data_IF_790111350303
#
_entry.id   IF_790111350303
#
_cell.length_a   1.000
_cell.length_b   1.000
_cell.length_c   1.000
_cell.angle_alpha   90.00
_cell.angle_beta   90.00
_cell.angle_gamma   90.00
#
_symmetry.space_group_name_H-M   'P 1'
#
loop_
_entity.id
_entity.type
_entity.pdbx_description
1 polymer ?
#
# COMPACT_ATOMS: atom_id res chain seq x y z
N UNK A 1 -3.44 10.73 -40.31
CA UNK A 1 -2.55 9.36 -39.72
C UNK A 1 -3.38 8.42 -39.25
N UNK A 2 -3.21 7.47 -39.98
CA UNK A 2 -3.66 6.09 -40.78
C UNK A 2 -4.12 5.44 -39.35
N UNK A 3 -5.08 4.50 -38.83
CA UNK A 3 -5.18 3.87 -37.81
C UNK A 3 -3.83 3.32 -37.57
N UNK A 4 -3.39 2.51 -38.77
CA UNK A 4 -2.06 1.80 -38.77
C UNK A 4 -0.59 2.28 -38.44
N UNK A 5 -0.53 3.25 -38.81
CA UNK A 5 0.64 3.89 -38.46
C UNK A 5 0.51 4.30 -37.08
N UNK A 6 -0.33 4.66 -36.09
CA UNK A 6 -1.13 4.92 -34.85
C UNK A 6 -0.80 3.41 -34.31
N UNK A 7 -0.57 2.47 -34.58
CA UNK A 7 -0.13 1.04 -33.67
C UNK A 7 1.22 0.41 -34.30
N UNK A 8 2.07 0.66 -35.27
CA UNK A 8 2.95 0.78 -35.67
C UNK A 8 3.86 1.67 -34.73
N UNK A 9 3.39 3.12 -33.85
CA UNK A 9 3.94 3.74 -33.67
C UNK A 9 3.71 3.32 -32.09
N UNK A 10 2.72 2.98 -31.26
CA UNK A 10 2.18 1.90 -30.36
C UNK A 10 3.39 0.55 -29.89
N UNK A 11 3.84 0.36 -31.06
CA UNK A 11 4.39 -1.36 -30.75
C UNK A 11 6.01 -0.49 -30.04
N UNK A 12 6.41 0.25 -31.60
CA UNK A 12 7.95 1.06 -31.07
C UNK A 12 7.53 1.78 -29.73
N UNK A 13 6.66 2.12 -28.94
CA UNK A 13 6.80 2.69 -27.82
C UNK A 13 6.76 1.49 -26.53
N UNK A 14 6.16 0.81 -26.88
CA UNK A 14 6.05 -0.70 -26.24
C UNK A 14 7.99 -1.12 -26.01
N UNK A 15 8.37 -0.94 -27.18
CA UNK A 15 9.90 -1.99 -27.31
C UNK A 15 10.50 -0.85 -26.40
N UNK A 16 10.07 0.73 -26.77
CA UNK A 16 10.93 1.32 -25.95
C UNK A 16 10.97 0.90 -24.02
N UNK A 17 9.84 1.03 -23.58
CA UNK A 17 9.64 0.93 -22.48
C UNK A 17 9.79 -0.24 -22.12
N UNK A 18 10.08 -1.07 -22.11
CA UNK A 18 10.49 -3.02 -22.17
C UNK A 18 12.20 -2.54 -21.77
N UNK A 19 13.04 -2.14 -22.97
CA UNK A 19 14.34 -2.13 -22.53
C UNK A 19 14.48 -0.46 -21.35
N UNK A 20 13.78 0.53 -21.60
CA UNK A 20 14.09 1.21 -20.19
C UNK A 20 14.04 0.78 -18.67
N UNK A 21 12.70 -0.23 -18.86
CA UNK A 21 12.64 -1.21 -17.76
C UNK A 21 13.81 -2.22 -17.29
N UNK A 22 14.29 -2.89 -18.16
CA UNK A 22 15.63 -3.66 -18.09
C UNK A 22 16.51 -3.24 -18.33
N UNK A 23 16.66 -1.57 -18.23
CA UNK A 23 18.04 -0.99 -18.33
C UNK A 23 18.35 -0.57 -16.42
N UNK A 24 17.63 -0.32 -15.79
CA UNK A 24 17.53 -0.26 -14.48
C UNK A 24 17.93 1.18 -14.14
N UNK A 25 17.90 1.89 -15.08
CA UNK A 25 18.47 3.42 -15.53
C UNK A 25 16.95 4.13 -14.49
N UNK A 26 17.37 5.62 -14.59
CA UNK A 26 16.65 6.41 -14.26
C UNK A 26 16.18 7.46 -15.28
N UNK A 27 15.07 7.93 -15.16
CA UNK A 27 14.60 8.69 -16.52
C UNK A 27 14.98 9.53 -17.06
N UNK A 28 15.53 10.12 -16.96
CA UNK A 28 16.78 11.47 -17.09
C UNK A 28 17.87 10.60 -17.40
N UNK A 29 18.22 9.84 -16.78
CA UNK A 29 19.85 9.18 -17.49
C UNK A 29 19.65 8.56 -18.63
N UNK A 30 18.58 7.90 -18.96
CA UNK A 30 18.27 6.58 -19.71
C UNK A 30 17.74 7.57 -21.15
N UNK A 31 17.25 8.98 -20.68
CA UNK A 31 16.14 9.55 -21.64
C UNK A 31 17.81 10.73 -22.29
N UNK A 32 18.66 10.20 -21.80
CA UNK A 32 19.73 11.24 -22.07
C UNK A 32 21.15 10.34 -23.10
N UNK A 33 20.49 8.81 -22.71
CA UNK A 33 22.19 7.60 -23.52
C UNK A 33 20.88 7.51 -24.82
N UNK A 34 19.57 7.71 -25.06
CA UNK A 34 18.82 7.19 -26.30
C UNK A 34 18.33 8.83 -26.60
N UNK A 35 18.91 9.80 -26.33
CA UNK A 35 18.76 10.85 -26.79
C UNK A 35 16.37 11.40 -27.26
N UNK A 36 16.05 11.23 -25.92
CA UNK A 36 14.98 10.90 -26.40
C UNK A 36 14.75 12.27 -24.59
N UNK A 37 13.42 13.18 -24.94
CA UNK A 37 13.02 14.20 -24.11
C UNK A 37 12.27 13.06 -22.78
N UNK A 38 12.38 13.60 -21.55
CA UNK A 38 12.15 12.79 -20.67
C UNK A 38 10.56 12.84 -20.68
N UNK A 39 10.33 13.74 -20.84
CA UNK A 39 8.44 14.16 -21.08
C UNK A 39 8.03 13.01 -21.75
N UNK A 40 8.33 12.77 -22.86
CA UNK A 40 8.25 11.59 -24.02
C UNK A 40 8.18 10.46 -23.09
N UNK A 41 9.39 10.03 -22.81
CA UNK A 41 9.61 8.67 -21.99
C UNK A 41 8.35 9.04 -21.00
N UNK A 42 8.03 9.41 -20.20
CA UNK A 42 7.27 9.52 -18.79
C UNK A 42 5.41 9.22 -19.50
N UNK A 43 5.24 9.98 -21.18
CA UNK A 43 4.04 9.75 -21.65
C UNK A 43 4.13 8.62 -22.10
N UNK A 44 5.19 7.97 -22.29
CA UNK A 44 5.13 6.43 -22.90
C UNK A 44 5.01 5.56 -21.88
N UNK A 45 5.65 5.76 -20.46
CA UNK A 45 5.37 5.07 -19.01
C UNK A 45 4.02 5.32 -18.22
N UNK A 46 3.20 6.58 -18.86
CA UNK A 46 2.09 6.49 -17.95
C UNK A 46 1.24 5.39 -19.21
N UNK A 47 1.35 5.28 -20.49
CA UNK A 47 0.43 5.02 -21.30
C UNK A 47 1.15 3.17 -21.30
N UNK A 48 1.92 2.77 -21.30
CA UNK A 48 2.24 1.41 -20.79
C UNK A 48 2.45 1.20 -19.30
N UNK A 49 1.14 1.07 -18.71
CA UNK A 49 1.45 0.64 -17.00
C UNK A 49 2.57 -0.58 -17.15
N UNK A 50 3.38 -0.81 -16.08
CA UNK A 50 3.66 -2.17 -15.77
C UNK A 50 2.37 -3.47 -15.01
N UNK A 51 2.46 -4.24 -15.02
CA UNK A 51 1.01 -5.00 -15.02
C UNK A 51 0.67 -5.40 -14.25
N UNK A 52 2.13 -4.68 -12.73
CA UNK A 52 2.05 -4.92 -11.52
C UNK A 52 1.35 -3.07 -11.10
N UNK A 53 0.87 -2.54 -11.64
CA UNK A 53 0.25 -1.47 -11.55
C UNK A 53 -1.06 -1.48 -11.72
N UNK A 54 -1.51 -3.15 -11.58
CA UNK A 54 -3.58 -2.78 -10.95
C UNK A 54 -3.84 -1.72 -9.58
N UNK A 55 -2.83 -0.89 -9.36
CA UNK A 55 -2.91 -0.19 -7.94
C UNK A 55 -2.97 1.16 -9.25
N UNK A 56 -4.24 1.10 -10.08
CA UNK A 56 -4.75 2.12 -10.75
C UNK A 56 -4.73 3.35 -9.10
N UNK A 57 -4.58 4.45 -9.14
CA UNK A 57 -4.63 5.50 -8.15
C UNK A 57 -5.98 5.85 -8.27
N UNK A 58 -6.36 4.61 -8.10
CA UNK A 58 -8.08 4.90 -7.33
C UNK A 58 -7.88 4.90 -5.95
N UNK A 59 -7.95 6.26 -5.19
CA UNK A 59 -7.85 7.29 -3.70
C UNK A 59 -8.30 5.87 -2.92
N UNK A 60 -7.47 5.07 -2.73
CA UNK A 60 -7.75 4.15 -1.60
C UNK A 60 -7.86 5.33 -0.51
N UNK A 61 -8.93 5.22 -0.05
CA UNK A 61 -9.31 5.58 1.14
C UNK A 61 -8.71 5.12 2.48
N UNK A 62 -8.02 5.12 2.66
CA UNK A 62 -7.30 4.63 3.84
C UNK A 62 -8.06 4.61 5.17
N UNK A 63 -8.88 4.08 5.67
CA UNK A 63 -9.69 4.22 6.73
C UNK A 63 -8.43 4.33 7.86
N UNK A 64 -8.65 5.62 8.62
CA UNK A 64 -7.61 6.31 9.87
C UNK A 64 -8.94 5.31 10.78
N UNK A 65 -8.23 4.36 11.51
CA UNK A 65 -9.25 3.54 12.76
C UNK A 65 -8.97 4.93 13.40
N UNK A 66 -9.32 5.51 14.62
CA UNK A 66 -8.67 6.66 14.95
C UNK A 66 -8.37 5.44 16.43
N UNK A 67 -6.49 5.74 16.54
CA UNK A 67 -6.28 5.24 17.76
C UNK A 67 -6.81 4.98 18.52
N UNK A 68 -7.39 3.98 19.33
CA UNK A 68 -8.13 3.84 20.19
C UNK A 68 -6.69 4.02 21.73
N UNK A 69 -7.28 5.58 22.40
CA UNK A 69 -6.39 6.07 23.63
C UNK A 69 -6.52 4.73 24.43
N UNK A 70 -5.52 4.00 24.76
CA UNK A 70 -5.46 2.51 25.29
C UNK A 70 -5.75 3.14 26.78
N UNK A 71 -7.28 3.15 26.97
CA UNK A 71 -8.23 3.23 28.38
C UNK A 71 -7.07 2.21 29.10
N UNK A 72 -6.39 3.10 30.31
CA UNK A 72 -5.41 2.23 30.94
C UNK A 72 -5.97 1.02 31.47
N UNK A 73 -6.37 0.02 31.20
CA UNK A 73 -6.84 -1.27 31.84
C UNK A 73 -5.89 -1.55 33.11
N UNK A 74 -6.52 -2.46 34.13
CA UNK A 74 -5.73 -3.03 34.65
C UNK A 74 -5.73 -4.82 34.56
N UNK A 75 -4.53 -5.47 34.06
CA UNK A 75 -4.39 -6.67 33.82
C UNK A 75 -4.38 -7.75 35.47
N UNK A 76 -5.21 -8.66 35.33
CA UNK A 76 -5.06 -9.59 36.45
C UNK A 76 -4.53 -10.69 35.99
N UNK A 77 -3.66 -11.36 36.26
CA UNK A 77 -3.30 -12.87 36.12
C UNK A 77 -3.44 -13.51 37.25
N UNK A 78 -4.30 -15.10 37.00
CA UNK A 78 -4.46 -16.25 37.45
C UNK A 78 -4.13 -17.00 37.08
N UNK A 79 -3.01 -17.58 37.30
CA UNK A 79 -2.26 -19.14 36.75
C UNK A 79 -2.26 -18.49 35.01
N UNK A 80 -2.98 -19.58 34.40
CA UNK A 80 -2.34 -19.17 32.50
C UNK A 80 -4.27 -18.21 32.83
N UNK A 81 -4.94 -17.60 33.44
CA UNK A 81 -6.02 -16.67 32.82
C UNK A 81 -5.61 -15.32 33.37
N UNK A 82 -5.68 -14.30 31.97
CA UNK A 82 -5.67 -12.96 32.41
C UNK A 82 -7.21 -12.45 31.93
N UNK A 83 -7.32 -11.68 32.75
CA UNK A 83 -8.69 -10.75 32.93
C UNK A 83 -8.15 -9.35 33.08
N UNK A 84 -8.71 -8.75 31.86
CA UNK A 84 -8.54 -7.00 31.78
C UNK A 84 -9.98 -6.31 32.98
N UNK A 85 -9.31 -5.18 33.27
CA UNK A 85 -10.75 -4.73 33.88
C UNK A 85 -10.71 -2.73 33.74
N UNK A 86 -11.09 -2.61 32.50
CA UNK A 86 -11.07 -1.42 32.08
C UNK A 86 -11.49 -0.89 33.92
N UNK A 87 -11.91 1.04 33.35
CA UNK A 87 -12.24 2.04 34.34
C UNK A 87 -13.71 1.81 34.17
N UNK A 88 -14.61 1.87 35.55
CA UNK A 88 -15.73 1.62 35.14
C UNK A 88 -16.73 0.13 35.48
N UNK A 89 -15.65 -0.65 35.44
CA UNK A 89 -15.89 -2.10 36.11
C UNK A 89 -16.78 -1.96 37.16
N UNK A 90 -17.59 -3.38 37.32
CA UNK A 90 -17.99 -3.89 38.29
C UNK A 90 -16.88 -4.65 39.37
N UNK A 91 -16.99 -3.90 40.38
CA UNK A 91 -16.41 -4.92 41.62
C UNK A 91 -16.98 -6.05 41.83
N UNK A 92 -17.92 -6.06 42.12
CA UNK A 92 -18.84 -7.52 42.56
C UNK A 92 -18.74 -8.80 41.37
N UNK A 93 -18.78 -8.21 40.48
CA UNK A 93 -18.77 -8.85 39.20
C UNK A 93 -16.70 -9.23 39.02
N UNK A 94 -15.99 -8.71 39.42
CA UNK A 94 -15.05 -9.01 39.13
C UNK A 94 -14.53 -10.44 40.60
N UNK A 95 -14.86 -9.82 41.67
CA UNK A 95 -14.99 -10.74 42.86
C UNK A 95 -15.49 -11.66 42.28
N UNK A 96 -16.71 -12.06 41.28
CA UNK A 96 -17.11 -13.24 41.76
C UNK A 96 -16.19 -14.42 40.54
N UNK A 97 -15.92 -12.92 39.98
CA UNK A 97 -15.08 -14.25 38.66
C UNK A 97 -13.65 -15.10 39.09
N UNK A 98 -13.30 -13.73 39.95
CA UNK A 98 -11.43 -14.47 40.40
C UNK A 98 -11.97 -15.63 41.62
N UNK A 99 -13.73 -15.48 42.37
CA UNK A 99 -13.59 -16.85 42.77
C UNK A 99 -13.61 -18.20 42.34
N UNK A 100 -14.42 -17.76 41.43
CA UNK A 100 -13.95 -19.29 40.49
C UNK A 100 -13.21 -19.72 40.21
N UNK A 101 -11.63 -18.82 39.72
CA UNK A 101 -11.06 -19.32 38.92
C UNK A 101 -9.68 -19.74 40.57
N UNK A 102 -10.55 -19.91 41.83
CA UNK A 102 -9.58 -20.20 42.74
C UNK A 102 -9.96 -21.88 43.17
#
# INVERSE_FOLDING_TARGET
MSQKEREELRQLWAGLVAEFRASGLGQAQWARQNGYKVRHLQYWLRKFPATDAAASETMAWVPVVPDREATPSLVVRVGSAAIEVPPGFDPGLLRAVVRTLA
#
